data_IF_109581999769
#
_entry.id   IF_109581999769
#
_cell.length_a   1.000
_cell.length_b   1.000
_cell.length_c   1.000
_cell.angle_alpha   90.00
_cell.angle_beta   90.00
_cell.angle_gamma   90.00
#
_symmetry.space_group_name_H-M   'P 1'
#
loop_
_entity.id
_entity.type
_entity.pdbx_description
1 polymer ?
#
# COMPACT_ATOMS: atom_id res chain seq x y z
N UNK A 1 24.90 -2.00 -14.78
CA UNK A 1 23.83 -2.07 -14.28
C UNK A 1 24.33 -1.38 -13.20
N UNK A 2 24.11 0.21 -12.64
CA UNK A 2 24.18 0.18 -11.49
C UNK A 2 23.52 -0.15 -10.18
N UNK A 3 24.08 -0.97 -9.21
CA UNK A 3 24.31 -1.39 -8.16
C UNK A 3 23.37 -0.21 -7.42
N UNK A 4 21.63 -0.59 -7.00
CA UNK A 4 21.02 0.23 -6.34
C UNK A 4 21.90 -0.05 -4.79
N UNK A 5 22.13 1.13 -3.99
CA UNK A 5 22.37 0.81 -3.16
C UNK A 5 20.94 0.38 -2.17
N UNK A 6 20.80 -0.39 -1.80
CA UNK A 6 19.92 -0.69 -0.77
C UNK A 6 19.30 0.13 -0.10
N UNK A 7 18.46 0.80 0.07
CA UNK A 7 17.69 2.19 1.24
C UNK A 7 17.52 1.51 2.53
N UNK A 8 18.53 1.71 3.60
CA UNK A 8 18.41 0.93 4.98
C UNK A 8 16.37 1.00 5.62
N UNK A 9 16.21 0.00 6.18
CA UNK A 9 14.98 0.61 7.30
C UNK A 9 14.07 0.29 6.19
N UNK A 10 13.56 0.17 4.68
CA UNK A 10 12.72 0.35 4.24
C UNK A 10 11.62 -0.93 3.81
N UNK A 11 12.82 -2.18 4.26
CA UNK A 11 12.47 -3.31 4.01
C UNK A 11 11.47 -4.20 5.62
N UNK A 12 12.12 -2.93 6.82
CA UNK A 12 11.49 -3.10 8.75
C UNK A 12 10.36 -2.30 8.01
N UNK A 13 10.19 -1.17 7.86
CA UNK A 13 9.42 -0.66 7.61
C UNK A 13 7.65 -1.21 6.94
N UNK A 14 7.76 -1.59 5.50
CA UNK A 14 7.46 -2.69 4.65
C UNK A 14 6.82 -3.79 4.97
N UNK A 15 7.27 -4.26 6.44
CA UNK A 15 7.08 -5.41 6.70
C UNK A 15 6.29 -5.48 8.02
N UNK A 16 6.05 -4.33 8.91
CA UNK A 16 5.12 -3.81 10.25
C UNK A 16 4.47 -3.43 9.20
N UNK A 17 4.23 -2.47 8.14
CA UNK A 17 3.03 -2.39 7.60
C UNK A 17 1.85 -3.17 7.02
N UNK A 18 2.88 -4.54 6.95
CA UNK A 18 2.33 -5.88 6.00
C UNK A 18 1.55 -6.54 7.45
N UNK A 19 2.46 -6.66 8.53
CA UNK A 19 1.55 -7.59 9.88
C UNK A 19 0.18 -6.67 10.30
N UNK A 20 0.67 -5.23 10.22
CA UNK A 20 -0.54 -4.44 10.46
C UNK A 20 -1.64 -4.39 10.23
N UNK A 21 -1.96 -4.60 8.50
CA UNK A 21 -2.98 -5.12 7.64
C UNK A 21 -3.57 -6.19 7.97
N UNK A 22 -2.64 -7.23 8.68
CA UNK A 22 -3.23 -8.61 8.37
C UNK A 22 -3.94 -8.63 9.95
N UNK A 23 -3.20 -7.69 10.93
CA UNK A 23 -3.45 -7.45 12.28
C UNK A 23 -5.20 -6.97 12.34
N UNK A 24 -5.27 -5.52 11.76
CA UNK A 24 -6.26 -4.71 11.67
C UNK A 24 -7.78 -5.60 10.88
N UNK A 25 -7.62 -6.34 9.77
CA UNK A 25 -8.47 -7.91 9.29
C UNK A 25 -8.83 -8.28 10.40
N UNK A 26 -7.52 -9.18 11.33
CA UNK A 26 -8.12 -10.91 11.73
C UNK A 26 -8.92 -9.29 13.49
N UNK A 27 -8.53 -8.43 13.47
CA UNK A 27 -9.49 -7.43 14.51
C UNK A 27 -10.65 -7.33 14.04
N UNK A 28 -11.04 -7.40 13.06
CA UNK A 28 -12.83 -6.64 12.43
C UNK A 28 -13.35 -8.30 12.75
N UNK A 29 -12.98 -9.66 13.30
CA UNK A 29 -13.54 -10.37 13.66
C UNK A 29 -13.49 -11.46 15.10
N UNK A 30 -13.23 -10.17 16.15
CA UNK A 30 -12.87 -10.45 17.49
C UNK A 30 -13.74 -9.32 18.33
N UNK A 31 -14.87 -10.69 18.96
CA UNK A 31 -15.93 -10.37 20.02
C UNK A 31 -15.32 -9.04 20.59
N UNK A 32 -16.73 -7.96 20.30
CA UNK A 32 -16.50 -6.79 21.14
C UNK A 32 -17.52 -6.85 22.20
N UNK A 33 -18.75 -8.18 22.55
CA UNK A 33 -18.98 -7.81 23.62
C UNK A 33 -18.49 -8.38 25.02
N UNK A 34 -19.07 -7.05 26.26
CA UNK A 34 -18.20 -7.31 27.35
C UNK A 34 -17.18 -7.02 27.65
N UNK A 35 -16.39 -6.56 26.68
CA UNK A 35 -14.73 -6.11 26.42
C UNK A 35 -14.61 -4.84 28.37
N UNK A 36 -13.72 -5.41 28.53
CA UNK A 36 -12.80 -4.42 29.41
C UNK A 36 -12.53 -2.90 29.02
N UNK A 37 -12.69 -1.73 29.39
CA UNK A 37 -12.40 -0.39 28.77
C UNK A 37 -10.62 -0.36 27.65
N UNK A 38 -10.07 -1.22 28.67
CA UNK A 38 -8.43 -1.47 28.31
C UNK A 38 -8.34 -1.67 26.92
N UNK A 39 -9.20 -2.85 26.92
CA UNK A 39 -9.64 -3.80 26.05
C UNK A 39 -10.05 -3.32 24.77
N UNK A 40 -11.45 -2.89 24.89
CA UNK A 40 -11.87 -2.09 24.04
C UNK A 40 -11.26 -0.87 23.16
N UNK A 41 -10.36 -0.39 24.17
CA UNK A 41 -9.33 1.24 23.53
C UNK A 41 -8.29 0.32 22.99
N UNK A 42 -7.43 -0.87 23.45
CA UNK A 42 -6.81 -1.68 22.33
C UNK A 42 -7.64 -1.88 20.92
N UNK A 43 -8.40 -2.30 21.06
CA UNK A 43 -9.33 -3.29 19.76
C UNK A 43 -9.83 -1.48 18.98
N UNK A 44 -10.01 -0.57 19.38
CA UNK A 44 -10.50 0.82 18.99
C UNK A 44 -9.34 1.37 17.91
N UNK A 45 -7.84 1.18 18.88
CA UNK A 45 -6.90 1.48 18.48
C UNK A 45 -5.91 0.98 17.25
N UNK A 46 -6.12 -1.01 17.08
CA UNK A 46 -5.92 -1.80 15.80
C UNK A 46 -6.87 -1.26 14.52
N UNK A 47 -7.95 -0.86 14.95
CA UNK A 47 -8.95 -0.18 13.61
C UNK A 47 -8.19 1.27 13.47
N UNK A 48 -7.00 1.69 14.18
CA UNK A 48 -6.58 3.02 13.60
C UNK A 48 -5.26 2.05 12.64
N UNK A 49 -5.21 1.55 12.59
CA UNK A 49 -3.76 0.98 11.75
C UNK A 49 -3.87 0.79 10.53
N UNK A 50 -5.00 0.89 9.54
CA UNK A 50 -4.89 1.18 8.10
C UNK A 50 -4.49 2.33 7.84
N UNK A 51 -4.02 3.06 8.41
CA UNK A 51 -3.03 4.34 8.06
C UNK A 51 -1.65 3.78 7.17
N UNK A 52 -1.21 2.90 7.83
CA UNK A 52 -0.09 2.15 7.66
C UNK A 52 -0.15 2.07 5.97
N UNK A 53 -1.00 2.03 5.23
CA UNK A 53 -1.39 1.61 3.96
C UNK A 53 -0.89 2.98 2.98
N UNK A 54 -0.83 3.75 3.90
CA UNK A 54 -0.30 4.78 3.29
C UNK A 54 1.32 4.99 2.64
N UNK A 55 1.89 3.89 3.84
CA UNK A 55 3.15 3.33 3.74
C UNK A 55 3.45 3.00 2.54
N UNK A 56 2.77 2.06 2.04
CA UNK A 56 2.81 1.52 0.90
C UNK A 56 2.98 2.32 -0.09
N UNK A 57 2.01 2.99 -0.29
CA UNK A 57 1.48 3.77 -1.05
C UNK A 57 3.25 4.57 -1.21
N UNK A 58 3.46 5.13 -0.66
CA UNK A 58 4.83 5.98 -0.01
C UNK A 58 6.36 5.02 -0.84
N UNK A 59 6.16 3.93 -0.51
CA UNK A 59 6.98 3.15 -0.97
C UNK A 59 7.01 3.15 -2.21
N UNK A 60 5.73 2.71 -2.72
CA UNK A 60 5.59 2.11 -4.33
C UNK A 60 6.35 3.51 -5.00
N UNK A 61 5.39 4.77 -4.83
CA UNK A 61 6.31 6.24 -5.13
C UNK A 61 7.86 6.24 -4.83
N UNK A 62 8.32 5.92 -4.17
CA UNK A 62 9.63 6.24 -3.96
C UNK A 62 10.45 5.13 -4.57
N UNK A 63 9.78 4.02 -4.89
CA UNK A 63 10.30 3.07 -6.13
C UNK A 63 10.59 3.45 -7.35
N UNK A 64 9.27 4.01 -7.11
CA UNK A 64 8.42 4.26 -9.18
C UNK A 64 9.43 5.77 -9.62
N UNK A 65 10.02 6.47 -8.67
CA UNK A 65 11.07 7.65 -8.98
C UNK A 65 12.29 7.83 -8.86
N UNK A 66 12.40 6.85 -7.83
CA UNK A 66 13.78 6.74 -7.94
C UNK A 66 15.18 7.10 -9.30
N UNK A 67 14.52 6.15 -10.45
CA UNK A 67 15.56 6.44 -11.36
C UNK A 67 15.45 7.74 -12.33
N UNK A 68 13.80 8.32 -11.55
CA UNK A 68 14.50 9.81 -12.61
C UNK A 68 15.35 11.06 -11.60
N UNK A 69 14.99 10.98 -10.34
CA UNK A 69 15.69 11.56 -9.21
C UNK A 69 17.26 11.45 -9.53
N UNK A 70 17.67 10.08 -9.57
CA UNK A 70 19.01 9.99 -9.85
C UNK A 70 19.54 10.22 -11.27
N UNK A 71 18.42 10.70 -12.53
CA UNK A 71 19.14 11.44 -13.78
C UNK A 71 19.30 12.70 -13.25
N UNK A 72 18.00 13.49 -12.89
CA UNK A 72 17.65 14.67 -12.47
C UNK A 72 19.11 15.08 -11.63
N UNK A 73 19.95 14.38 -10.41
CA UNK A 73 20.22 14.90 -9.59
C UNK A 73 21.87 14.38 -9.43
N UNK A 74 21.94 13.27 -9.69
CA UNK A 74 23.34 12.60 -10.45
C UNK A 74 23.82 12.02 -11.66
N UNK A 75 22.87 12.67 -12.45
CA UNK A 75 23.38 12.69 -13.96
C UNK A 75 23.27 11.24 -14.51
N UNK A 76 22.73 10.52 -13.80
CA UNK A 76 22.53 8.92 -14.40
C UNK A 76 21.73 9.03 -15.59
N UNK A 77 21.77 8.02 -16.97
CA UNK A 77 20.88 8.14 -18.06
C UNK A 77 19.24 7.88 -18.19
N UNK A 78 18.99 8.82 -18.24
CA UNK A 78 17.04 9.00 -18.64
C UNK A 78 16.82 7.68 -18.46
N UNK A 79 15.83 7.55 -17.16
CA UNK A 79 14.89 5.96 -17.55
C UNK A 79 13.92 6.47 -18.48
N UNK A 80 13.10 4.90 -19.15
CA UNK A 80 12.40 5.05 -20.22
C UNK A 80 10.98 4.89 -19.09
N UNK A 81 10.11 5.95 -19.40
CA UNK A 81 8.73 5.26 -18.66
C UNK A 81 8.05 4.17 -18.92
N UNK A 82 7.81 3.87 -20.08
CA UNK A 82 7.22 2.81 -21.03
C UNK A 82 7.57 1.20 -20.23
N UNK A 83 9.20 1.38 -20.13
CA UNK A 83 9.83 0.21 -19.51
C UNK A 83 9.39 0.11 -17.85
N UNK A 84 9.50 1.66 -17.26
CA UNK A 84 9.28 1.22 -15.89
C UNK A 84 8.08 0.74 -15.37
N UNK A 85 6.61 1.11 -16.60
CA UNK A 85 5.68 0.55 -16.15
C UNK A 85 5.30 -0.87 -16.72
N UNK A 86 6.02 -1.35 -17.79
CA UNK A 86 5.98 -2.97 -18.04
C UNK A 86 6.36 -3.32 -17.43
N UNK A 87 7.34 -3.05 -16.58
CA UNK A 87 8.54 -4.39 -15.71
C UNK A 87 7.25 -4.01 -14.25
N UNK A 88 6.92 -2.98 -13.69
CA UNK A 88 6.12 -2.99 -12.91
C UNK A 88 4.76 -3.99 -13.00
N UNK A 89 4.25 -3.67 -14.47
CA UNK A 89 2.84 -4.51 -14.85
C UNK A 89 2.97 -5.97 -14.22
N UNK A 90 4.09 -6.48 -14.91
CA UNK A 90 4.73 -7.87 -15.06
C UNK A 90 5.24 -8.31 -13.42
N UNK A 91 5.39 -7.35 -12.74
CA UNK A 91 5.45 -7.51 -11.15
C UNK A 91 4.43 -7.85 -10.25
N UNK A 92 3.54 -7.05 -10.54
CA UNK A 92 2.32 -6.95 -9.96
C UNK A 92 1.31 -7.73 -10.42
N UNK A 93 0.50 -7.57 -12.04
CA UNK A 93 -0.81 -8.17 -12.44
C UNK A 93 -0.52 -9.58 -12.63
N UNK A 94 0.53 -10.49 -12.18
CA UNK A 94 0.18 -11.69 -12.69
C UNK A 94 -0.29 -12.67 -11.63
N UNK A 95 0.42 -12.57 -10.30
CA UNK A 95 0.23 -12.50 -9.43
C UNK A 95 -1.66 -12.21 -8.21
N UNK A 96 -1.75 -10.63 -8.75
CA UNK A 96 -3.19 -9.79 -8.57
C UNK A 96 -4.20 -11.11 -9.52
N UNK A 97 -4.06 -10.99 -10.64
CA UNK A 97 -4.86 -12.13 -11.39
C UNK A 97 -5.27 -13.30 -11.54
N UNK A 98 -4.02 -13.74 -10.46
CA UNK A 98 -4.55 -15.11 -9.92
C UNK A 98 -5.38 -15.32 -8.94
N UNK A 99 -4.83 -14.43 -7.51
CA UNK A 99 -5.83 -13.89 -6.54
C UNK A 99 -7.01 -13.78 -6.80
N UNK A 100 -7.08 -12.50 -7.58
CA UNK A 100 -8.29 -12.25 -8.73
C UNK A 100 -9.56 -13.45 -8.99
N UNK A 101 -9.02 -14.20 -10.19
CA UNK A 101 -9.78 -15.24 -10.24
C UNK A 101 -9.95 -16.58 -9.61
N UNK A 102 -8.68 -16.78 -9.01
CA UNK A 102 -9.03 -17.44 -7.39
C UNK A 102 -10.65 -17.27 -6.24
N UNK A 103 -10.53 -15.72 -6.13
CA UNK A 103 -11.48 -14.96 -5.13
C UNK A 103 -13.00 -15.18 -6.20
N UNK A 104 -12.82 -14.79 -7.47
CA UNK A 104 -13.88 -14.40 -7.90
C UNK A 104 -14.78 -16.39 -8.24
N UNK A 105 -13.88 -17.10 -8.80
CA UNK A 105 -15.16 -18.61 -8.31
C UNK A 105 -15.15 -19.21 -6.89
N UNK A 106 -14.34 -18.51 -6.30
CA UNK A 106 -14.24 -18.78 -4.86
C UNK A 106 -15.58 -18.38 -4.19
N UNK A 107 -16.07 -17.16 -4.30
CA UNK A 107 -17.09 -15.99 -4.20
C UNK A 107 -18.64 -17.25 -4.99
N UNK A 108 -18.36 -17.91 -6.65
CA UNK A 108 -19.19 -18.12 -7.03
C UNK A 108 -20.02 -19.42 -6.08
N UNK A 109 -18.84 -20.64 -5.84
CA UNK A 109 -18.93 -21.87 -5.30
C UNK A 109 -19.91 -21.45 -3.85
N UNK A 110 -19.16 -20.52 -2.73
CA UNK A 110 -19.60 -20.25 -1.49
C UNK A 110 -20.80 -19.84 -1.52
N UNK A 111 -21.70 -19.01 -2.59
CA UNK A 111 -21.97 -17.74 -2.23
C UNK A 111 -23.11 -17.05 -3.47
N UNK A 112 -22.72 -18.32 -4.70
CA UNK A 112 -23.32 -18.43 -5.93
C UNK A 112 -22.80 -17.23 -6.58
N UNK A 113 -23.51 -16.98 -8.04
CA UNK A 113 -23.07 -16.07 -8.96
C UNK A 113 -23.91 -14.33 -8.51
N UNK A 114 -23.57 -13.55 -8.00
CA UNK A 114 -23.73 -12.44 -7.81
C UNK A 114 -24.38 -11.51 -9.01
N UNK A 115 -24.83 -10.94 -8.85
CA UNK A 115 -25.36 -9.83 -9.74
C UNK A 115 -24.48 -9.09 -9.82
N UNK A 116 -23.85 -8.21 -11.73
CA UNK A 116 -22.99 -7.72 -11.57
C UNK A 116 -21.67 -8.38 -11.67
N UNK A 117 -20.92 -9.31 -10.60
CA UNK A 117 -19.62 -10.19 -10.43
C UNK A 117 -19.08 -9.80 -11.73
N UNK A 118 -19.29 -10.11 -12.94
CA UNK A 118 -18.31 -9.86 -13.91
C UNK A 118 -18.29 -8.44 -14.47
N UNK A 119 -18.71 -7.81 -14.07
CA UNK A 119 -18.37 -6.16 -14.16
C UNK A 119 -17.40 -6.13 -13.12
N UNK A 120 -17.75 -6.17 -11.74
CA UNK A 120 -16.31 -6.09 -10.62
C UNK A 120 -15.05 -6.68 -11.12
N UNK A 121 -15.30 -7.82 -11.53
CA UNK A 121 -13.92 -8.95 -12.11
C UNK A 121 -13.33 -7.75 -13.10
N UNK A 122 -14.29 -7.43 -14.41
CA UNK A 122 -13.81 -6.80 -15.28
C UNK A 122 -12.75 -5.25 -14.97
N UNK A 123 -13.96 -4.60 -13.87
CA UNK A 123 -13.23 -3.85 -13.45
C UNK A 123 -12.27 -3.80 -12.32
N UNK A 124 -11.64 -4.37 -11.70
CA UNK A 124 -10.81 -5.10 -11.00
C UNK A 124 -9.17 -5.55 -12.05
N UNK A 125 -9.58 -6.24 -13.20
CA UNK A 125 -8.68 -6.61 -14.17
C UNK A 125 -8.02 -5.35 -14.93
N UNK A 126 -8.97 -4.62 -14.88
CA UNK A 126 -8.29 -3.23 -15.77
C UNK A 126 -8.62 -2.05 -14.79
N UNK A 127 -8.14 -2.34 -13.01
CA UNK A 127 -7.70 -1.47 -12.54
C UNK A 127 -8.36 0.02 -12.72
N UNK A 128 -9.64 -0.45 -12.88
CA UNK A 128 -10.72 1.00 -12.58
C UNK A 128 -11.71 0.60 -11.68
N UNK A 129 -11.52 -0.09 -10.54
CA UNK A 129 -12.46 -0.83 -9.81
C UNK A 129 -12.53 0.76 -8.87
N UNK A 130 -12.16 1.67 -8.84
CA UNK A 130 -11.92 2.72 -8.14
C UNK A 130 -13.40 4.09 -8.85
N UNK A 131 -13.60 3.66 -9.79
CA UNK A 131 -14.58 4.60 -11.10
C UNK A 131 -16.26 4.81 -10.23
N UNK A 132 -16.78 3.45 -9.79
CA UNK A 132 -18.00 3.80 -8.94
C UNK A 132 -18.14 2.57 -7.69
N UNK A 133 -19.07 3.30 -7.08
CA UNK A 133 -19.02 2.47 -5.51
C UNK A 133 -19.43 1.26 -5.63
N UNK A 134 -20.12 0.31 -6.79
CA UNK A 134 -20.76 -0.71 -7.09
C UNK A 134 -19.73 -1.66 -7.62
N UNK A 135 -18.68 -1.36 -8.41
CA UNK A 135 -16.65 -1.31 -8.78
C UNK A 135 -15.60 -1.38 -7.83
N UNK A 136 -16.11 -1.01 -6.71
CA UNK A 136 -15.18 -0.67 -5.64
C UNK A 136 -14.39 -1.77 -5.19
N UNK A 137 -14.83 -2.70 -5.01
CA UNK A 137 -13.88 -4.01 -4.25
C UNK A 137 -14.14 -5.31 -5.60
N UNK A 138 -13.56 -5.38 -6.34
CA UNK A 138 -13.07 -6.18 -7.35
C UNK A 138 -14.27 -7.74 -7.38
N UNK A 139 -14.27 -8.32 -5.95
CA UNK A 139 -14.77 -9.01 -5.82
C UNK A 139 -15.15 -9.20 -4.11
N UNK A 140 -16.40 -9.83 -3.50
CA UNK A 140 -17.06 -9.99 -2.57
C UNK A 140 -15.98 -10.02 -1.33
N UNK A 141 -15.61 -11.01 -1.21
CA UNK A 141 -14.53 -11.95 -0.17
C UNK A 141 -13.39 -11.65 0.10
N UNK A 142 -13.11 -10.46 -1.11
CA UNK A 142 -11.37 -10.23 -0.66
C UNK A 142 -11.38 -8.74 -0.85
N UNK A 143 -12.12 -8.59 0.01
CA UNK A 143 -12.07 -6.63 -0.27
C UNK A 143 -10.72 -6.02 -0.68
N UNK A 144 -9.74 -6.11 0.29
CA UNK A 144 -8.75 -5.92 0.30
C UNK A 144 -7.75 -5.17 -1.36
N UNK A 145 -8.44 -6.75 -2.34
CA UNK A 145 -7.86 -5.97 -3.93
C UNK A 145 -8.20 -4.87 -4.70
N UNK A 146 -9.02 -4.21 -4.05
CA UNK A 146 -9.15 -2.45 -4.00
C UNK A 146 -8.21 -1.61 -4.49
N UNK A 147 -7.23 -2.11 -3.06
CA UNK A 147 -6.23 -1.31 -3.20
C UNK A 147 -4.73 -1.35 -4.80
N UNK A 148 -4.80 -1.97 -4.98
CA UNK A 148 -3.95 -2.30 -6.62
C UNK A 148 -4.32 -1.54 -7.64
N UNK A 149 -5.41 -1.45 -7.78
CA UNK A 149 -6.48 -0.58 -9.03
C UNK A 149 -5.87 1.68 -8.50
N UNK A 150 -5.78 1.08 -7.15
CA UNK A 150 -4.90 2.62 -6.72
C UNK A 150 -3.03 2.72 -7.03
N UNK A 151 -2.85 1.71 -6.19
CA UNK A 151 -1.18 1.77 -6.81
C UNK A 151 -1.08 1.62 -7.95
N UNK A 152 -1.96 1.29 -9.23
CA UNK A 152 -1.55 1.25 -10.58
C UNK A 152 -1.67 2.47 -10.98
N UNK A 153 -2.91 3.68 -10.44
CA UNK A 153 -3.43 4.65 -10.75
C UNK A 153 -1.80 6.03 -10.08
N UNK A 154 -1.43 5.66 -9.06
CA UNK A 154 -0.61 5.83 -8.63
C UNK A 154 1.08 5.83 -9.23
N UNK A 155 1.29 4.67 -9.59
CA UNK A 155 2.29 4.49 -10.58
C UNK A 155 2.51 5.18 -12.10
N UNK A 156 1.09 5.54 -12.62
CA UNK A 156 0.95 6.41 -13.76
C UNK A 156 1.15 7.80 -13.46
N UNK A 157 0.72 8.08 -12.11
CA UNK A 157 1.05 9.33 -11.46
C UNK A 157 2.32 9.18 -11.53
N UNK A 158 2.85 9.00 -10.81
CA UNK A 158 4.84 8.89 -10.66
C UNK A 158 5.81 8.82 -12.06
N UNK A 159 4.99 8.44 -12.98
CA UNK A 159 5.34 8.30 -14.50
C UNK A 159 5.22 9.98 -15.33
N UNK A 160 3.63 10.04 -15.08
CA UNK A 160 3.61 11.38 -15.46
C UNK A 160 4.51 12.48 -15.00
N UNK A 161 4.00 12.86 -13.48
CA UNK A 161 5.24 13.80 -12.81
C UNK A 161 6.19 13.82 -13.01
N UNK A 162 7.21 12.32 -12.88
CA UNK A 162 8.71 12.33 -13.00
C UNK A 162 8.92 12.67 -14.71
N UNK A 163 8.53 12.18 -15.50
CA UNK A 163 8.64 12.54 -16.63
C UNK A 163 8.76 14.08 -17.39
N UNK A 164 7.66 14.51 -17.00
CA UNK A 164 7.68 16.64 -16.70
C UNK A 164 8.93 17.33 -15.57
N UNK A 165 8.81 16.26 -14.69
CA UNK A 165 10.26 17.15 -13.49
C UNK A 165 11.63 17.00 -14.40
N UNK A 166 11.69 15.80 -15.16
CA UNK A 166 12.62 15.39 -15.61
C UNK A 166 13.47 16.60 -17.00
N UNK A 167 12.42 16.95 -17.82
CA UNK A 167 12.36 17.98 -18.88
C UNK A 167 12.42 19.53 -18.20
N UNK A 168 12.34 19.94 -17.11
CA UNK A 168 12.47 21.20 -16.31
C UNK A 168 13.98 21.12 -15.86
N UNK A 169 14.08 22.52 -15.45
CA UNK A 169 15.46 23.13 -15.23
C UNK A 169 14.78 22.99 -13.36
N UNK A 170 15.92 22.44 -12.56
CA UNK A 170 15.41 21.95 -11.22
C UNK A 170 14.74 22.73 -10.13
N UNK A 171 15.34 24.35 -10.37
CA UNK A 171 14.37 25.11 -9.67
C UNK A 171 13.10 25.25 -9.88
N UNK A 172 12.19 24.73 -11.17
CA UNK A 172 11.01 24.38 -10.95
C UNK A 172 10.59 23.55 -11.15
N UNK A 173 10.92 22.14 -10.48
CA UNK A 173 10.79 20.85 -9.98
C UNK A 173 9.39 21.35 -8.67
N UNK A 174 9.77 22.13 -7.83
CA UNK A 174 8.65 22.74 -6.15
C UNK A 174 7.30 23.49 -7.02
N UNK A 175 7.71 23.92 -8.24
CA UNK A 175 6.15 24.09 -8.87
C UNK A 175 5.52 23.55 -9.39
N UNK A 176 6.10 21.97 -10.22
CA UNK A 176 5.58 20.74 -10.85
C UNK A 176 4.27 19.99 -9.22
N UNK A 177 5.68 19.79 -8.86
CA UNK A 177 4.59 19.58 -7.69
C UNK A 177 3.87 20.20 -6.83
N UNK A 178 4.01 21.32 -6.33
CA UNK A 178 2.81 22.36 -6.61
C UNK A 178 1.12 22.29 -7.35
N UNK A 179 1.60 22.37 -8.55
CA UNK A 179 0.66 22.27 -9.61
C UNK A 179 0.05 20.93 -9.39
N UNK A 180 0.64 20.35 -9.90
CA UNK A 180 0.13 17.71 -9.58
C UNK A 180 -0.48 18.22 -8.61
N UNK A 181 -0.31 18.88 -6.97
CA UNK A 181 -0.85 18.69 -5.73
C UNK A 181 -2.17 19.73 -5.81
N UNK A 182 -2.48 20.63 -6.43
CA UNK A 182 -3.62 21.53 -6.88
C UNK A 182 -4.39 20.69 -7.42
N UNK A 183 -3.64 20.17 -8.67
CA UNK A 183 -4.69 19.54 -9.77
C UNK A 183 -5.29 18.53 -8.92
N UNK A 184 -4.80 17.84 -8.37
CA UNK A 184 -5.22 16.65 -7.80
C UNK A 184 -6.53 16.61 -6.57
N UNK A 185 -5.84 17.54 -5.60
CA UNK A 185 -6.99 18.73 -4.84
C UNK A 185 -8.31 18.84 -5.74
N UNK A 186 -8.31 19.81 -6.59
CA UNK A 186 -9.32 20.34 -7.49
C UNK A 186 -10.18 18.30 -8.79
N UNK A 187 -8.98 17.64 -8.78
CA UNK A 187 -9.61 16.41 -9.06
C UNK A 187 -10.41 15.76 -8.01
N UNK A 188 -10.07 15.68 -7.10
CA UNK A 188 -10.68 14.79 -5.98
C UNK A 188 -12.10 15.80 -5.61
N UNK A 189 -11.92 16.91 -5.10
CA UNK A 189 -12.80 17.76 -4.85
C UNK A 189 -14.40 18.03 -6.01
N UNK A 190 -13.85 17.86 -7.17
CA UNK A 190 -14.73 17.38 -8.18
C UNK A 190 -15.74 16.11 -8.38
N UNK A 191 -14.63 14.89 -8.08
CA UNK A 191 -14.94 13.64 -8.29
C UNK A 191 -15.74 13.33 -6.92
N UNK A 192 -15.48 14.12 -5.82
CA UNK A 192 -16.45 13.75 -4.74
C UNK A 192 -17.63 14.18 -4.77
N UNK A 193 -17.62 15.75 -5.67
CA UNK A 193 -18.97 16.23 -5.71
C UNK A 193 -19.87 15.80 -6.60
N UNK A 194 -19.65 14.93 -7.57
CA UNK A 194 -20.40 14.12 -7.96
C UNK A 194 -21.58 13.02 -7.54
N UNK A 195 -22.57 13.24 -8.37
CA UNK A 195 -23.84 12.17 -7.28
C UNK A 195 -23.27 10.66 -7.45
N UNK A 196 -23.15 10.05 -6.59
CA UNK A 196 -22.89 8.95 -6.67
C UNK A 196 -24.78 7.60 -5.78
N UNK A 197 -24.39 6.32 -6.21
CA UNK A 197 -25.90 5.83 -5.33
C UNK A 197 -25.06 5.38 -4.76
N UNK A 198 -25.80 5.60 -2.76
CA UNK A 198 -25.23 5.00 -1.47
C UNK A 198 -25.39 3.77 -1.40
N UNK A 199 -24.42 3.04 -1.30
CA UNK A 199 -23.91 1.30 -0.87
C UNK A 199 -24.45 1.18 0.85
N UNK A 200 -24.57 0.25 0.94
CA UNK A 200 -24.44 -0.29 2.51
C UNK A 200 -23.01 -0.64 2.59
N UNK A 201 -22.46 -0.67 4.36
CA UNK A 201 -21.50 -0.93 4.76
C UNK A 201 -20.33 -0.22 4.12
N UNK A 202 -19.15 -0.89 4.39
CA UNK A 202 -17.82 0.17 4.40
C UNK A 202 -17.82 0.57 3.01
N UNK A 203 -17.97 0.46 1.97
CA UNK A 203 -18.41 1.25 0.69
C UNK A 203 -19.03 2.39 0.11
N UNK A 204 -20.72 2.58 1.26
CA UNK A 204 -21.02 3.59 1.40
C UNK A 204 -20.10 4.84 2.49
N UNK A 205 -19.52 4.30 3.41
CA UNK A 205 -18.46 4.76 4.35
C UNK A 205 -17.37 6.00 3.12
N UNK A 206 -16.79 4.79 2.76
CA UNK A 206 -15.62 5.11 1.64
C UNK A 206 -15.16 5.92 0.75
N UNK A 207 -16.44 5.54 -0.13
CA UNK A 207 -16.55 5.93 -1.50
C UNK A 207 -17.73 7.08 -1.36
N UNK A 208 -17.15 8.69 -2.55
CA UNK A 208 -15.99 8.47 -3.23
C UNK A 208 -14.65 8.94 -2.62
N UNK A 209 -14.80 9.33 -1.22
CA UNK A 209 -14.09 9.91 -0.55
C UNK A 209 -12.67 9.19 -0.86
N UNK A 210 -12.51 7.62 -0.91
CA UNK A 210 -11.47 6.81 -1.00
C UNK A 210 -11.33 7.08 -2.78
N UNK A 211 -10.22 7.64 -3.29
CA UNK A 211 -10.17 7.82 -4.72
C UNK A 211 -8.94 8.40 -4.91
N UNK A 212 -8.25 7.93 -6.40
CA UNK A 212 -7.09 7.68 -6.60
C UNK A 212 -6.33 9.19 -6.65
N UNK A 213 -7.44 10.23 -6.32
CA UNK A 213 -6.58 11.82 -6.34
C UNK A 213 -6.45 12.01 -4.59
N UNK A 214 -6.95 11.67 -3.89
CA UNK A 214 -6.14 11.64 -2.39
C UNK A 214 -5.17 10.81 -2.56
N UNK A 215 -5.00 9.32 -3.00
CA UNK A 215 -3.70 8.13 -2.76
C UNK A 215 -2.93 9.48 -3.69
N UNK A 216 -3.08 10.03 -4.86
CA UNK A 216 -2.25 10.53 -5.89
C UNK A 216 -1.44 11.80 -4.69
N UNK A 217 -1.88 12.64 -3.65
CA UNK A 217 -0.99 13.04 -3.34
C UNK A 217 -0.11 11.96 -1.78
N UNK A 218 -0.35 11.21 -1.40
CA UNK A 218 -0.04 10.39 -0.32
C UNK A 218 1.56 9.90 -1.71
N UNK A 219 1.61 9.64 -2.84
CA UNK A 219 2.40 9.09 -4.37
C UNK A 219 3.39 10.70 -4.27
N UNK A 220 2.56 11.59 -4.44
CA UNK A 220 3.41 13.20 -4.30
C UNK A 220 4.63 12.97 -2.90
N UNK A 221 3.84 12.70 -1.97
CA UNK A 221 4.45 12.91 -0.39
C UNK A 221 5.96 12.08 -0.68
N UNK A 222 5.47 10.34 -1.17
CA UNK A 222 6.39 9.80 -1.58
C UNK A 222 7.70 9.68 -2.18
N UNK A 223 7.14 10.31 -3.57
CA UNK A 223 8.25 11.11 -5.04
C UNK A 223 8.83 12.13 -3.99
N UNK A 224 8.72 13.11 -3.26
CA UNK A 224 9.41 14.17 -2.66
C UNK A 224 10.85 13.41 -1.59
N UNK A 225 9.75 12.40 -0.62
CA UNK A 225 10.70 11.98 0.23
C UNK A 225 11.99 11.35 -0.60
N UNK A 226 11.71 10.82 -2.09
CA UNK A 226 12.66 9.94 -2.96
C UNK A 226 13.60 11.13 -3.40
N UNK A 227 13.37 11.83 -3.74
CA UNK A 227 13.92 13.76 -3.70
C UNK A 227 15.43 13.86 -3.28
N UNK A 228 14.55 14.03 -1.98
CA UNK A 228 15.67 14.24 -0.33
C UNK A 228 16.52 13.01 -0.31
N UNK A 229 16.10 11.61 -0.31
CA UNK A 229 17.09 10.73 -0.33
C UNK A 229 17.87 10.35 -1.12
N UNK A 230 17.56 10.79 -2.46
CA UNK A 230 19.13 10.78 -3.55
C UNK A 230 19.88 12.17 -3.32
N UNK A 231 19.05 12.78 -3.18
CA UNK A 231 20.10 14.63 -2.49
C UNK A 231 20.81 14.56 -1.11
N UNK A 232 20.49 13.61 -0.37
CA UNK A 232 21.17 13.29 0.77
C UNK A 232 22.24 12.11 0.46
N UNK A 233 22.13 10.98 0.12
CA UNK A 233 22.85 10.19 -0.60
C UNK A 233 24.17 11.06 -1.56
N UNK A 234 23.98 12.16 -2.82
CA UNK A 234 25.10 13.00 -3.28
C UNK A 234 25.27 13.30 -2.35
N UNK A 235 24.82 14.07 -1.56
CA UNK A 235 25.99 15.36 -0.26
C UNK A 235 26.99 14.37 0.71
N UNK A 236 26.84 13.22 0.48
CA UNK A 236 27.44 11.95 1.64
C UNK A 236 26.88 12.43 3.25
N UNK A 237 25.86 12.24 3.58
CA UNK A 237 25.04 12.23 4.43
C UNK A 237 25.69 11.21 5.51
N UNK A 238 26.06 11.48 6.57
CA UNK A 238 26.98 10.34 7.60
C UNK A 238 26.09 9.40 8.14
N UNK A 239 25.99 8.83 8.47
CA UNK A 239 24.41 8.34 9.15
C UNK A 239 24.96 8.63 11.13
N UNK A 240 24.00 9.47 11.49
CA UNK A 240 23.98 10.09 12.88
C UNK A 240 23.05 9.50 13.75
N UNK A 241 23.43 9.29 14.63
CA UNK A 241 22.82 9.23 16.08
C UNK A 241 21.19 10.20 16.61
N UNK A 242 21.29 11.05 15.84
CA UNK A 242 20.39 12.11 15.90
C UNK A 242 19.19 11.74 15.00
N UNK A 243 19.53 11.26 13.94
CA UNK A 243 18.24 10.36 13.01
C UNK A 243 17.57 9.06 13.86
N UNK A 244 18.27 8.59 14.68
CA UNK A 244 17.44 7.64 15.52
C UNK A 244 16.55 7.92 16.66
N UNK A 245 17.06 8.91 17.05
CA UNK A 245 16.03 9.92 18.07
C UNK A 245 14.82 10.42 17.25
N UNK A 246 15.44 10.87 15.84
CA UNK A 246 13.85 11.57 15.00
C UNK A 246 13.04 10.55 14.92
N UNK A 247 13.53 9.98 14.24
CA UNK A 247 13.02 8.20 13.95
C UNK A 247 12.05 8.33 15.17
N UNK A 248 12.47 7.81 16.35
CA UNK A 248 11.72 7.28 17.76
C UNK A 248 10.84 8.44 18.18
N UNK A 249 11.18 9.45 17.78
CA UNK A 249 10.10 10.86 18.29
C UNK A 249 9.03 10.70 16.98
N UNK A 250 9.11 10.90 16.19
CA UNK A 250 8.66 10.40 14.83
C UNK A 250 7.16 9.34 15.14
N UNK A 251 7.64 8.58 15.18
CA UNK A 251 6.91 7.21 15.56
C UNK A 251 6.20 7.35 16.71
N UNK A 252 6.88 7.60 18.03
CA UNK A 252 6.11 7.78 19.04
C UNK A 252 4.92 9.04 19.21
N UNK A 253 5.39 9.79 18.07
CA UNK A 253 4.51 10.59 18.05
C UNK A 253 2.78 10.70 17.06
N UNK A 254 3.34 9.55 15.95
CA UNK A 254 2.46 8.83 15.37
C UNK A 254 1.56 8.05 16.37
N UNK A 255 2.33 7.18 16.83
CA UNK A 255 1.01 6.42 18.00
C UNK A 255 0.40 7.07 19.20
N UNK A 256 0.73 8.24 19.94
CA UNK A 256 0.22 8.66 20.34
C UNK A 256 -0.91 9.61 19.79
N UNK A 257 -0.79 10.16 18.81
CA UNK A 257 -1.97 10.77 17.61
C UNK A 257 -3.10 9.54 17.20
N UNK A 258 -2.80 8.73 16.91
CA UNK A 258 -3.61 7.31 16.93
C UNK A 258 -4.06 6.72 18.09
N UNK A 259 -3.51 6.64 19.36
CA UNK A 259 -3.96 6.49 20.26
C UNK A 259 -5.13 7.59 20.95
N UNK A 260 -4.72 8.73 20.95
CA UNK A 260 -6.15 9.93 21.18
C UNK A 260 -6.64 9.78 20.58
N UNK A 261 -7.07 9.45 19.14
CA UNK A 261 -7.90 9.05 17.80
C UNK A 261 -8.73 8.53 17.84
N UNK A 262 -8.22 6.90 18.51
CA UNK A 262 -8.62 5.77 18.46
C UNK A 262 -10.20 5.37 18.66
N UNK A 263 -10.98 6.36 18.69
CA UNK A 263 -12.56 6.38 18.83
C UNK A 263 -13.45 7.20 17.56
N UNK A 264 -12.80 7.37 16.96
CA UNK A 264 -12.54 8.58 15.68
C UNK A 264 -12.95 7.72 14.41
N UNK A 265 -14.23 8.67 13.91
CA UNK A 265 -14.57 7.52 12.06
C UNK A 265 -13.37 7.75 11.80
N UNK A 266 -13.53 7.20 10.58
CA UNK A 266 -12.51 7.01 9.31
C UNK A 266 -11.97 8.32 8.80
N UNK A 267 -12.96 9.18 8.68
CA UNK A 267 -12.63 10.49 7.91
C UNK A 267 -12.26 11.59 9.06
N UNK A 268 -12.83 11.25 10.26
CA UNK A 268 -12.22 12.41 11.35
C UNK A 268 -10.93 12.61 11.25
N UNK A 269 -10.48 13.90 11.95
CA UNK A 269 -9.32 14.36 11.56
C UNK A 269 -8.49 14.39 10.44
N UNK A 270 -8.84 13.94 9.66
CA UNK A 270 -8.51 14.33 8.52
C UNK A 270 -8.88 15.72 7.38
N UNK A 271 -8.04 16.49 6.42
CA UNK A 271 -8.51 17.32 5.87
C UNK A 271 -8.99 16.95 4.48
N UNK A 272 -10.36 17.83 3.90
CA UNK A 272 -11.35 17.25 2.80
C UNK A 272 -11.54 16.01 2.80
N UNK A 273 -12.00 15.07 3.94
CA UNK A 273 -12.53 13.95 4.33
C UNK A 273 -11.77 13.11 3.31
N UNK A 274 -10.56 13.10 3.91
CA UNK A 274 -9.66 12.06 2.87
C UNK A 274 -8.99 10.88 3.64
N UNK A 275 -8.78 9.63 2.85
CA UNK A 275 -8.34 8.57 3.29
C UNK A 275 -6.91 8.20 4.44
N UNK A 276 -6.96 7.87 5.37
CA UNK A 276 -6.07 7.60 6.52
C UNK A 276 -5.24 9.18 7.01
N UNK A 277 -6.36 9.78 7.34
CA UNK A 277 -6.07 10.92 8.12
C UNK A 277 -5.04 12.00 7.64
N UNK A 278 -5.28 12.10 6.21
CA UNK A 278 -4.17 13.11 5.17
C UNK A 278 -4.94 14.37 5.82
N UNK A 279 -3.56 15.19 5.98
CA UNK A 279 -2.37 15.44 5.26
C UNK A 279 -1.67 14.54 6.95
N UNK A 280 -1.89 14.93 8.29
CA UNK A 280 -1.71 14.42 9.31
C UNK A 280 -0.82 13.34 10.00
N UNK A 281 -1.31 12.10 9.81
CA UNK A 281 -0.59 11.15 9.94
C UNK A 281 0.31 10.43 8.97
N UNK A 282 -0.43 10.97 7.31
CA UNK A 282 0.87 10.65 5.99
C UNK A 282 2.18 11.85 5.74
N UNK A 283 2.12 13.12 6.68
CA UNK A 283 2.84 13.55 6.85
C UNK A 283 4.21 12.97 7.91
N UNK A 284 3.76 12.37 9.05
CA UNK A 284 4.66 11.74 10.26
C UNK A 284 4.95 10.54 9.39
N UNK A 285 4.26 9.62 8.84
CA UNK A 285 4.71 8.69 7.91
C UNK A 285 5.81 8.93 7.12
N UNK A 286 5.84 9.96 5.96
CA UNK A 286 6.62 10.51 5.24
C UNK A 286 8.04 11.02 5.88
N UNK A 287 7.87 11.61 7.37
CA UNK A 287 8.88 11.31 7.76
C UNK A 287 9.64 10.60 8.35
N UNK A 288 9.07 9.47 8.90
CA UNK A 288 9.62 8.12 9.44
C UNK A 288 10.11 7.45 8.36
N UNK A 289 9.60 7.61 6.97
CA UNK A 289 10.21 6.99 5.87
C UNK A 289 11.54 7.47 5.33
N UNK A 290 11.59 9.28 5.64
CA UNK A 290 12.88 9.46 5.02
C UNK A 290 13.58 9.78 5.98
N UNK A 291 13.59 9.40 7.50
CA UNK A 291 14.70 9.36 8.33
C UNK A 291 15.36 7.53 8.63
N UNK A 292 14.53 6.98 8.27
CA UNK A 292 14.88 5.24 8.43
C UNK A 292 16.28 5.17 7.34
N UNK A 293 16.38 5.44 6.35
CA UNK A 293 17.82 5.06 5.61
C UNK A 293 19.05 6.31 6.60
N UNK A 294 19.10 7.13 6.93
CA UNK A 294 20.10 7.83 7.95
C UNK A 294 19.94 7.73 9.23
N UNK A 295 19.14 7.08 9.66
CA UNK A 295 19.44 6.40 11.25
C UNK A 295 21.47 5.45 11.11
N UNK A 296 21.69 5.49 12.52
CA UNK A 296 23.03 4.85 12.80
C UNK A 296 22.54 3.21 12.88
N UNK A 297 21.77 2.69 13.82
CA UNK A 297 21.32 1.74 14.17
C UNK A 297 19.66 1.36 13.66
N UNK A 298 18.66 1.83 14.01
CA UNK A 298 17.72 1.65 13.84
C UNK A 298 17.36 0.55 12.24
N UNK A 299 17.77 1.59 11.22
CA UNK A 299 17.87 1.34 10.22
C UNK A 299 17.89 -0.12 9.48
N UNK A 300 19.36 -0.58 10.20
CA UNK A 300 19.85 -1.74 10.10
C UNK A 300 19.30 -3.07 11.18
N UNK A 301 18.36 -2.62 12.40
CA UNK A 301 17.85 -3.18 12.87
C UNK A 301 16.50 -3.72 12.52
N UNK A 302 15.42 -2.46 11.21
CA UNK A 302 14.75 -3.24 10.39
C UNK A 302 15.25 -3.25 9.51
N UNK A 303 16.56 -3.88 8.77
CA UNK A 303 16.60 -4.78 8.02
C UNK A 303 17.17 -6.19 8.11
N UNK A 304 16.70 -6.74 9.95
CA UNK A 304 17.05 -8.10 9.99
C UNK A 304 16.27 -9.04 9.12
N UNK A 305 16.99 -10.20 9.29
CA UNK A 305 16.37 -11.18 7.84
C UNK A 305 14.94 -11.68 8.17
N UNK A 306 14.29 -11.87 9.62
CA UNK A 306 12.85 -11.59 9.79
C UNK A 306 12.25 -10.78 8.93
N UNK A 307 12.38 -9.58 8.51
CA UNK A 307 12.06 -8.70 8.29
C UNK A 307 11.92 -8.29 6.88
N UNK A 308 13.13 -8.45 6.52
CA UNK A 308 13.43 -9.09 4.98
C UNK A 308 12.86 -9.54 4.41
N UNK A 309 12.22 -11.03 5.14
CA UNK A 309 11.62 -12.31 4.44
C UNK A 309 10.07 -11.70 4.38
N UNK A 310 9.93 -10.86 5.29
CA UNK A 310 8.40 -10.94 5.44
C UNK A 310 7.70 -9.62 4.20
N UNK A 311 9.11 -8.52 4.42
CA UNK A 311 9.24 -7.56 3.25
C UNK A 311 8.85 -7.80 1.73
N UNK A 312 9.70 -9.08 1.27
CA UNK A 312 9.95 -10.24 -0.04
C UNK A 312 8.24 -10.60 -0.08
N UNK A 313 7.65 -11.17 0.65
CA UNK A 313 6.41 -11.60 0.66
C UNK A 313 5.45 -10.58 0.89
N UNK A 314 5.69 -9.75 1.18
CA UNK A 314 4.13 -8.75 1.86
C UNK A 314 3.30 -8.20 0.31
N UNK A 315 3.58 -8.38 -0.55
CA UNK A 315 2.18 -8.21 -1.66
C UNK A 315 1.78 -9.36 -1.38
N UNK A 316 2.30 -10.62 -1.79
CA UNK A 316 1.87 -11.68 -1.75
C UNK A 316 0.62 -11.90 -0.36
N UNK A 317 1.46 -11.79 0.23
CA UNK A 317 0.39 -11.50 1.93
C UNK A 317 -1.04 -10.55 2.09
N UNK A 318 -0.66 -9.72 1.37
CA UNK A 318 -1.64 -8.34 0.87
C UNK A 318 -2.97 -9.49 0.74
N UNK A 319 -2.63 -9.98 -0.81
CA UNK A 319 -3.13 -11.11 -1.73
C UNK A 319 -3.98 -12.31 -1.30
N UNK A 320 -3.16 -12.97 -0.53
CA UNK A 320 -3.93 -13.95 0.26
C UNK A 320 -4.41 -14.29 1.73
N UNK A 321 -4.44 -12.94 2.94
CA UNK A 321 -4.53 -13.08 3.73
C UNK A 321 -6.01 -13.05 4.67
N UNK A 322 -6.73 -12.11 3.33
CA UNK A 322 -8.23 -12.46 3.69
C UNK A 322 -9.13 -13.83 3.28
N UNK A 323 -8.12 -14.02 2.37
CA UNK A 323 -8.80 -15.34 1.56
C UNK A 323 -8.80 -16.49 2.86
N UNK A 324 -7.59 -16.87 3.54
CA UNK A 324 -7.43 -17.41 4.40
C UNK A 324 -8.48 -17.42 5.64
N UNK A 325 -8.72 -15.50 5.91
CA UNK A 325 -10.13 -15.21 7.06
C UNK A 325 -10.83 -16.04 6.54
N UNK A 326 -11.30 -15.80 5.14
CA UNK A 326 -12.71 -16.13 4.95
C UNK A 326 -13.02 -17.60 5.18
N UNK A 327 -12.15 -18.85 4.55
CA UNK A 327 -12.29 -20.03 4.33
C UNK A 327 -12.31 -20.53 5.97
N UNK A 328 -11.35 -19.74 6.68
CA UNK A 328 -11.79 -20.43 8.20
C UNK A 328 -12.85 -20.21 8.79
N UNK A 329 -13.31 -18.89 8.52
CA UNK A 329 -14.48 -18.53 9.31
C UNK A 329 -16.01 -19.23 8.21
N UNK A 330 -15.96 -19.80 7.01
CA UNK A 330 -16.77 -20.44 6.44
C UNK A 330 -16.80 -21.88 7.05
N UNK A 331 -15.49 -22.47 7.00
CA UNK A 331 -15.53 -23.89 7.27
C UNK A 331 -14.88 -24.61 8.60
N UNK A 332 -14.70 -23.49 9.42
CA UNK A 332 -13.83 -23.80 10.55
C UNK A 332 -14.85 -23.34 11.54
N UNK A 333 -15.69 -22.06 11.47
CA UNK A 333 -16.36 -21.39 12.49
C UNK A 333 -17.77 -20.99 12.06
N UNK A 334 -18.34 -21.92 10.97
CA UNK A 334 -19.63 -22.29 10.46
C UNK A 334 -20.13 -20.53 10.02
N UNK A 335 -19.55 -19.74 9.81
CA UNK A 335 -19.63 -18.08 9.10
C UNK A 335 -19.61 -17.31 10.38
N UNK A 336 -19.33 -17.59 11.41
CA UNK A 336 -19.48 -16.77 12.35
C UNK A 336 -17.88 -16.18 12.81
N UNK A 337 -18.38 -14.83 12.48
CA UNK A 337 -17.31 -13.55 12.96
C UNK A 337 -16.99 -12.82 14.29
N UNK A 338 -17.87 -12.96 15.72
CA UNK A 338 -17.64 -12.36 16.73
C UNK A 338 -16.99 -13.24 17.52
N UNK A 339 -16.00 -13.56 16.72
CA UNK A 339 -15.14 -14.97 17.67
C UNK A 339 -14.62 -14.25 19.13
N UNK A 340 -15.14 -15.03 19.96
CA UNK A 340 -14.59 -15.43 21.32
C UNK A 340 -12.68 -15.14 20.94
N UNK A 341 -11.53 -14.88 22.26
CA UNK A 341 -10.24 -15.21 22.60
C UNK A 341 -9.67 -16.22 22.36
N UNK A 342 -10.67 -17.56 22.51
CA UNK A 342 -9.93 -18.83 22.10
C UNK A 342 -9.91 -18.70 20.66
N UNK A 343 -11.11 -18.20 20.18
CA UNK A 343 -11.31 -19.07 18.62
C UNK A 343 -10.45 -18.06 17.84
N UNK A 344 -10.80 -16.59 18.02
CA UNK A 344 -9.96 -15.29 17.40
C UNK A 344 -8.44 -15.79 17.59
N UNK A 345 -7.58 -16.63 18.35
CA UNK A 345 -6.21 -17.02 18.09
C UNK A 345 -6.14 -18.02 17.61
N UNK A 346 -7.02 -19.05 17.43
CA UNK A 346 -7.38 -19.80 16.28
C UNK A 346 -6.99 -19.70 15.34
N UNK A 347 -8.02 -18.66 14.38
CA UNK A 347 -7.81 -17.34 13.42
C UNK A 347 -6.34 -17.13 12.90
N UNK A 348 -6.11 -16.25 14.20
CA UNK A 348 -5.13 -15.44 13.83
C UNK A 348 -4.13 -16.57 13.88
N UNK A 349 -3.69 -17.41 14.35
CA UNK A 349 -2.53 -18.48 14.05
C UNK A 349 -2.26 -18.88 13.11
N UNK A 350 -4.03 -19.26 12.46
CA UNK A 350 -4.22 -20.06 11.59
C UNK A 350 -3.98 -19.02 10.12
N UNK A 351 -4.26 -17.86 10.08
CA UNK A 351 -4.02 -16.77 9.13
C UNK A 351 -2.44 -16.45 8.91
N UNK A 352 -2.17 -16.26 10.18
CA UNK A 352 -0.68 -16.51 9.85
C UNK A 352 -0.02 -17.23 9.25
N UNK A 353 0.01 -18.62 10.17
CA UNK A 353 0.71 -19.71 8.76
C UNK A 353 0.61 -19.89 7.54
N UNK A 354 -1.18 -19.97 7.33
CA UNK A 354 -2.21 -19.83 5.90
C UNK A 354 -1.50 -18.90 4.63
N UNK A 355 -1.54 -17.57 5.06
CA UNK A 355 -1.03 -16.42 4.81
C UNK A 355 0.54 -16.45 4.19
N UNK A 356 0.83 -16.48 4.80
CA UNK A 356 2.64 -16.79 4.47
C UNK A 356 3.05 -17.68 3.75
N UNK A 357 2.32 -19.13 3.73
CA UNK A 357 2.61 -20.25 2.93
C UNK A 357 2.04 -20.03 2.12
N UNK A 358 1.12 -19.50 1.52
CA UNK A 358 0.12 -19.27 0.39
C UNK A 358 0.82 -18.17 -0.47
N UNK A 359 1.59 -17.13 0.05
CA UNK A 359 2.30 -16.12 -0.19
C UNK A 359 3.53 -16.56 -0.71
N UNK A 360 4.35 -17.92 -0.04
CA UNK A 360 5.53 -18.35 -0.64
C UNK A 360 5.18 -19.02 -1.63
N UNK A 361 4.24 -19.48 -1.58
CA UNK A 361 3.89 -20.13 -3.41
C UNK A 361 3.68 -19.49 -4.30
N UNK A 362 2.51 -18.33 -3.92
CA UNK A 362 2.54 -17.48 -5.02
C UNK A 362 3.83 -16.78 -5.26
N UNK A 363 4.58 -16.39 -4.31
CA UNK A 363 6.11 -15.90 -4.95
C UNK A 363 6.45 -16.56 -5.50
N UNK A 364 6.49 -17.68 -5.44
CA UNK A 364 7.77 -18.86 -6.04
C UNK A 364 7.20 -19.28 -6.96
N UNK A 365 6.27 -19.50 -7.37
CA UNK A 365 5.68 -19.89 -8.30
C UNK A 365 5.29 -18.81 -9.67
N UNK A 366 4.88 -18.03 -9.23
CA UNK A 366 3.82 -16.92 -9.93
C UNK A 366 4.57 -15.42 -10.21
N UNK A 367 5.20 -14.98 -9.49
CA UNK A 367 5.71 -13.53 -9.34
C UNK A 367 7.05 -13.51 -9.79
N UNK A 368 7.67 -14.28 -9.25
CA UNK A 368 9.41 -15.14 -9.67
C UNK A 368 9.37 -15.23 -11.09
N UNK A 369 8.83 -16.18 -11.92
CA UNK A 369 8.73 -16.79 -12.42
C UNK A 369 8.60 -15.65 -13.73
N UNK A 370 7.30 -15.61 -13.84
CA UNK A 370 6.64 -14.34 -14.43
C UNK A 370 7.75 -13.10 -14.83
N UNK A 371 8.23 -12.29 -13.93
CA UNK A 371 8.59 -11.28 -13.62
C UNK A 371 10.63 -11.43 -14.46
N UNK A 372 10.76 -12.32 -14.17
CA UNK A 372 12.20 -13.19 -14.65
C UNK A 372 12.20 -13.81 -15.94
N UNK A 373 10.86 -14.45 -16.76
CA UNK A 373 10.74 -14.61 -18.17
C UNK A 373 10.55 -13.28 -18.80
N UNK A 374 9.80 -12.14 -18.00
CA UNK A 374 9.87 -10.59 -18.75
C UNK A 374 11.29 -9.86 -19.14
N UNK A 375 11.82 -10.40 -17.78
CA UNK A 375 13.71 -10.21 -17.90
C UNK A 375 14.23 -10.08 -18.86
N UNK A 376 14.34 -11.37 -18.88
CA UNK A 376 15.35 -12.17 -20.05
C UNK A 376 14.63 -11.67 -21.84
N UNK A 377 13.70 -11.36 -21.78
CA UNK A 377 13.05 -10.91 -23.04
C UNK A 377 13.40 -9.66 -23.21
N UNK A 378 12.84 -8.89 -22.29
CA UNK A 378 13.22 -7.48 -22.16
C UNK A 378 15.12 -7.06 -22.63
N UNK A 379 15.99 -8.21 -22.15
CA UNK A 379 17.43 -8.09 -22.24
C UNK A 379 17.40 -8.72 -23.96
N UNK A 380 17.43 -9.83 -24.41
CA UNK A 380 16.77 -10.14 -25.85
C UNK A 380 16.93 -9.20 -26.61
N UNK A 381 15.77 -8.52 -26.49
CA UNK A 381 15.45 -7.20 -27.21
C UNK A 381 16.01 -6.07 -27.77
N UNK A 382 17.07 -5.84 -26.78
CA UNK A 382 18.22 -4.75 -26.72
C UNK A 382 19.24 -5.45 -27.10
N UNK A 383 19.57 -6.53 -26.96
CA UNK A 383 20.97 -7.08 -28.27
C UNK A 383 21.00 -7.69 -28.75
N UNK A 384 19.64 -7.62 -29.64
CA UNK A 384 19.43 -7.96 -31.25
C UNK A 384 18.57 -6.31 -32.22
N UNK A 385 18.95 -5.66 -31.35
CA UNK A 385 18.62 -4.13 -32.24
C UNK A 385 20.20 -3.59 -31.77
#
# INVERSE_FOLDING_TARGET
MSQAHPLPGLNGLRALACLSVVIYHLNQHRSVTDLAQWNWDLYQFVGMWPVNISLFFMLSAIMGSLPFWRSILREFPLPKARTLLVNRFFRIAPAYYVALLFTFFLVIVLNGYSEGAFLRLIAGATFLSWTHPFTFFPVDINGPLWYISYDMMGALLVLITMSIAVRVRKIFIPLIFLCIGGILIALHLWFTSLSFPILDGIIGEWFPSYNPFIFGLHFLLGMIVAGILIWREKNHSSHFFRYDILFILASIGLVYFLWEIRGARDFDYSWLNSAHRFPFATIIIALIIGLAPETKYIGKWLDNHLFHTIARLSYSVYLWHAIVIVLMIEFAFDGQHDLLMPEWLILAGTTFVGAFSLSWLSYTYIEIPVSNWWRVRSERKKMGK
#
